data_IF_993266107350
#
_entry.id   IF_993266107350
#
_cell.length_a   1.000
_cell.length_b   1.000
_cell.length_c   1.000
_cell.angle_alpha   90.00
_cell.angle_beta   90.00
_cell.angle_gamma   90.00
#
_symmetry.space_group_name_H-M   'P 1'
#
loop_
_entity.id
_entity.type
_entity.pdbx_description
1 polymer ?
#
# COMPACT_ATOMS: atom_id res chain seq x y z
N UNK A 1 60.91 16.15 3.52
CA UNK A 1 60.81 14.49 4.32
C UNK A 1 60.13 15.26 5.86
N UNK A 2 58.64 14.34 5.73
CA UNK A 2 57.98 14.35 6.85
C UNK A 2 58.58 12.82 7.74
N UNK A 3 58.28 12.87 9.07
CA UNK A 3 58.81 11.79 9.77
C UNK A 3 57.25 10.79 9.60
N UNK A 4 57.95 9.22 9.87
CA UNK A 4 56.82 8.03 9.54
C UNK A 4 56.31 7.89 11.09
N UNK A 5 55.07 7.31 11.14
CA UNK A 5 54.51 7.55 12.40
C UNK A 5 54.97 5.68 13.05
N UNK A 6 55.17 5.73 14.08
CA UNK A 6 55.41 4.66 14.76
C UNK A 6 54.46 3.83 14.74
N UNK A 7 54.89 2.08 14.50
CA UNK A 7 53.56 0.74 14.78
C UNK A 7 53.49 0.83 16.51
N UNK A 8 52.31 0.83 17.06
CA UNK A 8 52.35 0.34 18.84
C UNK A 8 51.46 -0.92 18.17
N UNK A 9 52.34 -1.44 19.29
CA UNK A 9 52.20 -2.70 19.46
C UNK A 9 50.99 -3.75 19.60
N UNK A 10 50.30 -4.60 19.13
CA UNK A 10 49.39 -5.55 19.10
C UNK A 10 49.78 -6.45 20.02
N UNK A 11 49.14 -5.98 21.76
CA UNK A 11 48.86 -7.31 22.94
C UNK A 11 48.55 -8.54 22.41
N UNK A 12 49.06 -9.71 22.23
CA UNK A 12 48.54 -11.00 22.31
C UNK A 12 48.04 -11.16 24.05
N UNK A 13 46.33 -11.82 23.78
CA UNK A 13 46.28 -12.61 24.92
C UNK A 13 44.75 -12.02 25.41
N UNK A 14 43.76 -12.77 24.57
CA UNK A 14 42.47 -13.16 25.11
C UNK A 14 42.44 -13.98 24.92
N UNK A 15 41.93 -14.85 25.64
CA UNK A 15 41.58 -17.13 25.55
C UNK A 15 40.13 -16.42 25.46
N UNK A 16 39.69 -16.91 24.38
CA UNK A 16 38.34 -17.23 24.25
C UNK A 16 37.80 -18.15 25.20
N UNK A 17 37.10 -18.11 26.57
CA UNK A 17 36.13 -18.44 27.18
C UNK A 17 34.96 -19.29 26.35
N UNK A 18 34.89 -20.75 26.40
CA UNK A 18 34.02 -21.36 25.63
C UNK A 18 32.65 -20.64 26.65
N UNK A 19 31.49 -19.94 26.00
CA UNK A 19 29.98 -20.23 26.21
C UNK A 19 29.38 -21.13 25.81
N UNK A 20 29.30 -22.14 26.55
CA UNK A 20 28.12 -23.17 26.38
C UNK A 20 26.64 -22.91 26.47
N UNK A 21 25.82 -22.28 25.19
CA UNK A 21 24.82 -21.91 25.22
C UNK A 21 24.08 -21.65 23.67
N UNK A 22 24.68 -21.34 22.40
CA UNK A 22 24.43 -21.35 21.19
C UNK A 22 24.00 -22.34 20.61
N UNK A 23 24.06 -23.78 20.81
CA UNK A 23 23.59 -25.08 20.19
C UNK A 23 22.09 -25.39 19.56
N UNK A 24 21.23 -24.83 20.16
CA UNK A 24 19.90 -25.34 19.85
C UNK A 24 19.10 -24.38 18.91
N UNK A 25 19.74 -23.45 18.21
CA UNK A 25 19.03 -22.50 17.42
C UNK A 25 18.77 -22.98 16.24
N UNK A 26 19.37 -24.03 15.55
CA UNK A 26 19.49 -24.51 14.29
C UNK A 26 18.23 -25.07 13.86
N UNK A 27 18.53 -26.50 14.90
CA UNK A 27 16.99 -27.25 14.63
C UNK A 27 15.51 -27.48 13.87
N UNK A 28 15.77 -26.24 15.12
CA UNK A 28 14.10 -25.28 15.34
C UNK A 28 13.71 -24.63 13.61
N UNK A 29 14.44 -24.18 13.29
CA UNK A 29 14.62 -23.43 12.00
C UNK A 29 14.38 -24.46 10.64
N UNK A 30 15.23 -25.29 10.58
CA UNK A 30 14.96 -26.23 9.55
C UNK A 30 13.54 -27.17 9.90
N UNK A 31 13.21 -27.53 10.95
CA UNK A 31 11.83 -28.11 11.13
C UNK A 31 10.69 -27.20 10.63
N UNK A 32 10.52 -25.89 11.17
CA UNK A 32 9.52 -24.27 10.77
C UNK A 32 9.88 -24.73 8.65
N UNK A 33 11.05 -24.73 8.46
CA UNK A 33 11.19 -24.44 7.46
C UNK A 33 10.71 -25.91 6.40
N UNK A 34 10.93 -26.84 6.78
CA UNK A 34 10.43 -28.03 6.52
C UNK A 34 8.45 -28.21 6.35
N UNK A 35 8.06 -27.72 7.18
CA UNK A 35 6.61 -27.15 7.67
C UNK A 35 6.07 -26.51 6.32
N UNK A 36 6.68 -25.01 6.55
CA UNK A 36 6.35 -24.33 5.70
C UNK A 36 6.48 -24.66 4.14
N UNK A 37 7.20 -25.72 3.58
CA UNK A 37 7.68 -26.30 2.54
C UNK A 37 6.88 -27.59 1.93
N UNK A 38 5.88 -28.16 2.93
CA UNK A 38 4.64 -29.04 2.95
C UNK A 38 3.39 -27.75 2.92
N UNK A 39 3.16 -26.77 3.64
CA UNK A 39 2.18 -26.06 3.48
C UNK A 39 2.14 -25.44 2.03
N UNK A 40 2.90 -25.36 1.76
CA UNK A 40 3.18 -24.37 0.24
C UNK A 40 3.00 -25.60 -1.12
N UNK A 41 3.41 -26.39 -0.65
CA UNK A 41 2.88 -27.68 -1.84
C UNK A 41 1.62 -28.07 -1.71
N UNK A 42 0.79 -28.25 -0.35
CA UNK A 42 -0.30 -28.57 -0.36
C UNK A 42 -1.35 -26.88 -1.08
N UNK A 43 -0.77 -25.70 -0.70
CA UNK A 43 -1.66 -24.76 -1.30
C UNK A 43 -1.15 -24.90 -3.16
N UNK A 44 -0.11 -25.32 -3.33
CA UNK A 44 -0.21 -25.14 -4.92
C UNK A 44 -0.84 -26.39 -5.46
N UNK A 45 -0.65 -27.72 -4.97
CA UNK A 45 -2.11 -28.43 -5.47
C UNK A 45 -3.37 -28.18 -5.12
N UNK A 46 -3.60 -27.19 -4.29
CA UNK A 46 -5.22 -26.24 -4.12
C UNK A 46 -5.57 -25.78 -5.44
N UNK A 47 -4.85 -25.09 -5.25
CA UNK A 47 -4.39 -23.87 -6.71
C UNK A 47 -4.89 -24.79 -8.30
N UNK A 48 -4.24 -25.78 -8.69
CA UNK A 48 -4.44 -26.72 -9.66
C UNK A 48 -5.44 -27.01 -9.90
N UNK A 49 -6.00 -27.37 -8.81
CA UNK A 49 -7.36 -28.19 -8.55
C UNK A 49 -8.54 -27.45 -9.10
N UNK A 50 -8.11 -25.80 -8.25
CA UNK A 50 -9.27 -25.01 -8.89
C UNK A 50 -9.40 -24.82 -10.03
N UNK A 51 -8.35 -24.31 -10.65
CA UNK A 51 -7.77 -23.93 -12.20
C UNK A 51 -8.62 -24.66 -12.96
N UNK A 52 -8.10 -26.14 -12.89
CA UNK A 52 -8.98 -27.12 -13.51
C UNK A 52 -10.70 -27.32 -13.53
N UNK A 53 -11.33 -26.59 -12.43
CA UNK A 53 -12.65 -26.69 -12.19
C UNK A 53 -12.62 -25.71 -12.92
N UNK A 54 -12.78 -24.70 -12.23
CA UNK A 54 -13.06 -22.95 -13.04
C UNK A 54 -13.14 -23.36 -14.55
N UNK A 55 -11.82 -23.68 -15.30
CA UNK A 55 -11.94 -24.78 -16.82
C UNK A 55 -13.18 -25.01 -17.12
N UNK A 56 -13.51 -26.21 -16.16
CA UNK A 56 -14.66 -26.69 -16.73
C UNK A 56 -15.77 -26.12 -16.34
N UNK A 57 -16.23 -25.60 -15.45
CA UNK A 57 -17.32 -24.33 -15.41
C UNK A 57 -17.39 -23.29 -16.55
N UNK A 58 -16.59 -23.06 -17.07
CA UNK A 58 -15.94 -22.26 -18.21
C UNK A 58 -16.56 -23.03 -19.53
N UNK A 59 -16.93 -23.98 -19.54
CA UNK A 59 -17.06 -25.26 -20.72
C UNK A 59 -18.25 -25.82 -20.76
N UNK A 60 -18.85 -25.85 -19.47
CA UNK A 60 -20.00 -26.41 -19.53
C UNK A 60 -21.26 -25.39 -19.43
N UNK A 61 -22.15 -25.59 -19.47
CA UNK A 61 -23.70 -24.75 -19.86
C UNK A 61 -24.87 -25.22 -19.35
N UNK A 62 -25.80 -24.24 -18.32
CA UNK A 62 -26.93 -24.86 -18.08
C UNK A 62 -26.65 -25.21 -16.42
N UNK A 63 -27.46 -26.10 -16.36
CA UNK A 63 -28.02 -26.85 -15.14
C UNK A 63 -26.14 -27.99 -14.90
N UNK A 64 -25.75 -27.94 -15.94
CA UNK A 64 -24.18 -28.51 -15.26
C UNK A 64 -22.91 -27.82 -15.27
N UNK A 65 -23.20 -26.44 -15.52
CA UNK A 65 -22.65 -24.85 -15.16
C UNK A 65 -22.55 -24.72 -13.32
N UNK A 66 -24.28 -24.67 -12.99
CA UNK A 66 -24.71 -24.72 -11.95
C UNK A 66 -23.99 -26.10 -10.77
N UNK A 67 -23.95 -27.03 -11.33
CA UNK A 67 -23.34 -28.21 -10.36
C UNK A 67 -21.98 -28.15 -10.10
N UNK A 68 -21.54 -27.94 -11.31
CA UNK A 68 -19.42 -27.66 -11.32
C UNK A 68 -19.57 -26.54 -10.66
N UNK A 69 -20.11 -25.58 -10.89
CA UNK A 69 -19.90 -23.91 -9.40
C UNK A 69 -19.78 -24.61 -8.38
N UNK A 70 -20.98 -25.44 -8.03
CA UNK A 70 -21.26 -25.93 -6.77
C UNK A 70 -20.02 -26.95 -6.01
N UNK A 71 -19.88 -27.30 -7.15
CA UNK A 71 -18.50 -28.46 -6.33
C UNK A 71 -17.47 -27.57 -6.22
N UNK A 72 -17.41 -26.59 -6.97
CA UNK A 72 -15.89 -25.47 -7.03
C UNK A 72 -16.11 -25.04 -5.67
N UNK A 73 -17.01 -24.25 -5.07
CA UNK A 73 -17.45 -23.57 -4.27
C UNK A 73 -17.29 -24.64 -2.64
N UNK A 74 -17.68 -26.15 -2.95
CA UNK A 74 -17.51 -27.24 -1.99
C UNK A 74 -16.10 -28.21 -1.75
N UNK A 75 -15.50 -27.48 -2.84
CA UNK A 75 -14.12 -28.02 -2.93
C UNK A 75 -12.87 -26.47 -2.44
N UNK A 76 -13.46 -25.41 -2.29
CA UNK A 76 -12.87 -24.59 -1.75
C UNK A 76 -12.55 -24.21 -0.17
N UNK A 77 -14.02 -24.53 0.27
CA UNK A 77 -14.44 -24.94 2.19
C UNK A 77 -13.34 -26.28 2.45
N UNK A 78 -13.31 -27.19 1.43
CA UNK A 78 -12.32 -28.24 1.86
C UNK A 78 -11.35 -27.84 1.99
N UNK A 79 -10.55 -27.07 0.84
CA UNK A 79 -9.52 -26.58 1.18
C UNK A 79 -8.92 -25.79 2.29
N UNK A 80 -9.54 -24.40 2.41
CA UNK A 80 -9.75 -24.03 3.43
C UNK A 80 -9.67 -24.90 4.93
N UNK A 81 -10.47 -25.48 5.14
CA UNK A 81 -10.16 -26.65 6.06
C UNK A 81 -9.19 -27.65 6.43
N UNK A 82 -8.54 -27.79 4.72
CA UNK A 82 -7.69 -28.90 4.97
C UNK A 82 -5.98 -27.76 5.44
N UNK A 83 -6.37 -26.64 5.38
CA UNK A 83 -5.58 -25.77 5.58
C UNK A 83 -5.12 -25.28 7.24
N UNK A 84 -6.35 -25.07 7.40
CA UNK A 84 -7.24 -24.86 9.02
C UNK A 84 -6.00 -25.91 9.79
N UNK A 85 -6.14 -27.43 9.33
CA UNK A 85 -6.09 -28.74 10.41
C UNK A 85 -4.71 -29.19 10.08
N UNK A 86 -3.51 -28.56 8.82
CA UNK A 86 -2.31 -28.56 8.78
C UNK A 86 -1.83 -27.13 9.51
N UNK A 87 -2.49 -26.25 9.58
CA UNK A 87 -1.91 -25.54 10.68
C UNK A 87 -1.88 -25.50 11.92
N UNK A 88 -3.13 -26.06 12.12
CA UNK A 88 -3.61 -26.49 13.71
C UNK A 88 -3.17 -27.97 14.20
N UNK A 89 -1.74 -28.91 13.00
CA UNK A 89 -1.59 -30.19 13.43
C UNK A 89 0.19 -30.16 13.21
N UNK A 90 0.24 -28.88 12.41
CA UNK A 90 1.83 -28.47 12.24
C UNK A 90 2.45 -27.57 12.65
N UNK A 91 1.90 -26.19 12.92
CA UNK A 91 1.62 -25.14 13.85
C UNK A 91 1.87 -24.93 15.46
N UNK A 92 1.59 -25.88 15.63
CA UNK A 92 1.53 -26.00 17.33
C UNK A 92 2.89 -26.04 17.66
N UNK A 93 3.58 -25.25 18.11
CA UNK A 93 4.69 -24.84 18.75
C UNK A 93 4.16 -23.91 20.05
N UNK A 94 3.76 -24.54 21.30
CA UNK A 94 3.45 -24.52 22.18
C UNK A 94 2.67 -23.10 22.90
N UNK A 95 1.50 -22.58 22.80
CA UNK A 95 0.87 -21.32 23.39
C UNK A 95 -0.38 -22.05 23.81
N UNK A 96 -0.31 -22.41 25.08
CA UNK A 96 -1.80 -22.82 25.42
C UNK A 96 -2.99 -21.97 25.70
N UNK A 97 -4.45 -22.50 25.39
CA UNK A 97 -5.61 -20.77 25.09
C UNK A 97 -5.35 -20.50 26.30
N UNK A 98 -5.18 -19.30 27.15
CA UNK A 98 -4.89 -18.55 28.07
C UNK A 98 -6.71 -18.08 28.39
N UNK A 99 -7.28 -19.17 29.54
CA UNK A 99 -8.37 -18.73 29.99
C UNK A 99 -8.37 -17.19 30.87
N UNK A 100 -9.79 -16.89 30.75
CA UNK A 100 -9.17 -15.30 31.65
C UNK A 100 -9.20 -15.05 33.28
N UNK A 101 -8.10 -14.68 33.90
CA UNK A 101 -8.24 -13.85 35.10
C UNK A 101 -7.23 -12.44 35.40
N UNK A 102 -8.13 -11.50 35.88
CA UNK A 102 -7.30 -10.95 37.25
C UNK A 102 -6.13 -9.58 36.79
N UNK A 103 -6.26 -8.22 36.89
CA UNK A 103 -5.84 -7.30 37.05
C UNK A 103 -4.78 -7.35 38.29
N UNK A 104 -3.54 -6.90 37.50
CA UNK A 104 -3.07 -5.33 37.69
C UNK A 104 -1.59 -5.16 38.68
N UNK A 105 -0.95 -4.29 39.03
CA UNK A 105 -0.78 -3.04 37.82
C UNK A 105 0.63 -2.39 37.62
N UNK A 106 0.68 -1.62 36.70
CA UNK A 106 1.53 -0.19 36.69
C UNK A 106 3.20 -0.11 35.83
N UNK A 107 3.48 0.12 34.95
CA UNK A 107 4.41 1.12 34.67
C UNK A 107 3.82 1.92 33.76
N UNK A 108 4.12 3.08 33.59
CA UNK A 108 3.66 3.60 32.51
C UNK A 108 4.34 4.32 31.48
N UNK A 109 3.64 3.90 30.54
CA UNK A 109 4.10 4.77 29.40
C UNK A 109 2.43 5.18 27.99
N UNK A 110 2.53 6.38 28.08
CA UNK A 110 1.88 7.06 27.62
C UNK A 110 1.34 6.61 25.60
N UNK A 111 0.18 6.50 25.60
CA UNK A 111 0.11 6.66 24.17
C UNK A 111 -1.60 7.10 23.98
N UNK A 112 -2.03 8.29 24.17
CA UNK A 112 -3.36 9.01 23.70
C UNK A 112 -3.74 10.28 23.20
N UNK A 113 -3.10 10.57 22.07
CA UNK A 113 -2.94 11.63 20.87
C UNK A 113 -2.75 11.35 19.86
N UNK A 114 -2.64 10.15 19.04
CA UNK A 114 -2.19 9.97 17.87
C UNK A 114 -3.53 9.02 16.68
N UNK A 115 -4.32 8.25 17.80
CA UNK A 115 -5.34 7.74 17.10
C UNK A 115 -6.36 8.53 16.14
N UNK A 116 -5.67 9.63 15.20
CA UNK A 116 -6.47 10.43 14.39
C UNK A 116 -6.23 10.30 13.08
N UNK A 117 -4.41 10.24 13.14
CA UNK A 117 -3.71 10.81 12.37
C UNK A 117 -3.39 9.04 11.81
N UNK A 118 -3.91 8.18 12.30
CA UNK A 118 -3.55 6.76 12.15
C UNK A 118 -4.36 6.08 10.62
N UNK A 119 -5.26 6.93 9.52
CA UNK A 119 -5.83 6.57 8.45
C UNK A 119 -5.17 5.88 7.32
N UNK A 120 -4.11 6.63 6.83
CA UNK A 120 -3.18 6.47 5.64
C UNK A 120 -2.27 7.17 5.28
N UNK A 121 -0.66 6.01 6.53
CA UNK A 121 0.01 5.85 6.68
C UNK A 121 0.77 4.77 5.20
N UNK A 122 1.02 5.55 4.22
CA UNK A 122 1.43 4.95 3.18
C UNK A 122 2.65 4.41 3.15
N UNK A 123 2.35 2.65 3.42
CA UNK A 123 3.37 2.00 3.77
C UNK A 123 4.43 1.90 2.40
N UNK A 124 3.78 1.81 1.09
CA UNK A 124 4.21 1.45 -0.06
C UNK A 124 5.65 2.76 -0.41
N UNK A 125 5.44 3.74 -0.01
CA UNK A 125 6.57 4.77 0.18
C UNK A 125 8.15 4.81 0.39
N UNK A 126 7.70 3.87 2.09
CA UNK A 126 8.83 3.63 2.50
C UNK A 126 10.03 2.52 1.58
N UNK A 127 11.20 3.09 2.05
CA UNK A 127 12.05 2.16 1.59
C UNK A 127 12.16 0.71 2.41
N UNK A 128 12.77 -0.53 1.96
CA UNK A 128 12.67 -1.58 2.84
C UNK A 128 13.60 -1.67 3.75
N UNK A 129 14.46 -0.54 4.14
CA UNK A 129 15.05 -0.37 5.55
C UNK A 129 13.95 0.41 6.42
N UNK A 130 13.54 1.08 6.40
CA UNK A 130 12.33 1.51 6.95
C UNK A 130 11.02 0.66 7.21
N UNK A 131 10.70 0.21 6.61
CA UNK A 131 9.87 -1.20 6.40
C UNK A 131 10.54 -2.02 7.66
N UNK A 132 11.72 -2.60 7.41
CA UNK A 132 12.56 -3.23 8.44
C UNK A 132 12.37 -2.60 9.95
N UNK A 133 12.79 -1.63 9.68
CA UNK A 133 12.69 -0.64 11.10
C UNK A 133 11.51 -0.85 11.79
N UNK A 134 10.17 -0.16 11.28
CA UNK A 134 8.82 -0.28 11.54
C UNK A 134 8.23 -1.39 11.90
N UNK A 135 8.99 -2.53 11.20
CA UNK A 135 8.24 -3.70 11.76
C UNK A 135 9.19 -4.08 12.79
N UNK A 136 9.96 -3.73 13.33
CA UNK A 136 11.45 -4.42 14.14
C UNK A 136 10.55 -3.30 15.61
N UNK A 137 10.17 -1.93 15.20
CA UNK A 137 9.62 -1.42 16.55
C UNK A 137 8.40 -1.72 16.95
N UNK A 138 7.86 -2.57 16.23
CA UNK A 138 6.64 -2.76 16.40
C UNK A 138 6.13 -4.29 16.64
N UNK A 139 7.83 -4.94 16.89
CA UNK A 139 7.62 -6.36 17.09
C UNK A 139 7.64 -7.29 16.02
N UNK A 140 6.96 -7.20 15.23
CA UNK A 140 6.71 -7.71 13.86
C UNK A 140 8.36 -8.02 13.38
N UNK A 141 8.37 -9.50 12.56
CA UNK A 141 9.89 -9.93 11.89
C UNK A 141 9.98 -9.44 10.92
N UNK A 142 11.34 -8.45 11.00
CA UNK A 142 11.86 -8.03 9.86
C UNK A 142 11.91 -9.01 8.65
N UNK A 143 11.97 -9.99 8.67
CA UNK A 143 11.96 -11.06 7.14
C UNK A 143 11.01 -10.90 6.20
N UNK A 144 11.62 -10.66 4.91
CA UNK A 144 10.47 -10.45 3.66
C UNK A 144 10.71 -9.99 2.76
N UNK A 145 10.64 -9.78 1.84
CA UNK A 145 10.62 -9.08 0.06
C UNK A 145 10.10 -7.60 0.84
N UNK A 146 9.80 -6.62 0.43
CA UNK A 146 9.34 -5.14 0.45
C UNK A 146 7.79 -4.97 0.54
N UNK A 147 7.07 -5.69 -0.30
CA UNK A 147 5.81 -6.27 -0.29
C UNK A 147 5.38 -6.91 0.49
N UNK A 148 6.06 -8.07 1.32
CA UNK A 148 5.78 -9.01 2.46
C UNK A 148 5.79 -8.00 4.04
N UNK A 149 6.70 -6.74 4.14
CA UNK A 149 6.53 -6.25 5.04
C UNK A 149 5.88 -4.82 5.06
N UNK A 150 5.16 -4.49 4.17
CA UNK A 150 4.09 -3.83 4.13
C UNK A 150 2.94 -4.59 4.41
N UNK A 151 3.12 -5.73 3.58
CA UNK A 151 1.56 -6.42 4.45
C UNK A 151 1.25 -6.76 5.49
N UNK A 152 2.85 -7.24 6.50
CA UNK A 152 2.42 -7.03 7.41
C UNK A 152 2.60 -5.75 8.41
N UNK A 153 3.04 -4.87 8.21
CA UNK A 153 2.30 -3.70 8.59
C UNK A 153 0.94 -3.36 8.54
N UNK A 154 0.59 -3.94 7.44
CA UNK A 154 -1.10 -3.50 7.25
C UNK A 154 -1.73 -4.54 8.42
N UNK A 155 -1.42 -5.64 8.20
CA UNK A 155 -2.47 -6.91 8.79
C UNK A 155 -2.14 -6.36 10.43
N UNK A 156 -1.05 -5.94 11.43
CA UNK A 156 -1.14 -5.64 12.62
C UNK A 156 -1.85 -4.53 12.50
N UNK A 157 -2.18 -3.55 11.77
CA UNK A 157 -2.50 -2.60 11.65
C UNK A 157 -4.14 -2.45 11.81
N UNK A 158 -4.51 -3.50 11.25
CA UNK A 158 -5.90 -4.17 11.29
C UNK A 158 -6.66 -4.30 12.10
N UNK A 159 -5.59 -5.62 13.20
CA UNK A 159 -5.52 -6.18 14.59
C UNK A 159 -5.41 -5.37 15.27
N UNK A 160 -4.74 -4.23 15.72
CA UNK A 160 -4.96 -3.43 16.31
C UNK A 160 -6.26 -2.26 16.36
N UNK A 161 -7.09 -2.01 15.44
CA UNK A 161 -8.20 -1.66 15.17
C UNK A 161 -9.39 -2.42 15.33
N UNK A 162 -8.92 -3.86 15.17
CA UNK A 162 -10.10 -4.39 15.22
C UNK A 162 -10.09 -4.95 17.13
N UNK A 163 -8.67 -5.42 17.39
CA UNK A 163 -8.68 -5.16 19.12
C UNK A 163 -9.71 -4.02 19.47
N UNK A 164 -9.27 -2.73 19.32
CA UNK A 164 -9.62 -1.32 19.71
C UNK A 164 -11.19 -1.78 19.55
N UNK A 165 -11.51 -2.74 18.75
CA UNK A 165 -12.95 -2.72 18.10
C UNK A 165 -13.60 -3.56 19.44
N UNK A 166 -12.99 -4.35 19.55
CA UNK A 166 -13.90 -5.92 20.37
C UNK A 166 -13.21 -5.22 21.84
N UNK A 167 -12.51 -4.74 22.17
CA UNK A 167 -12.38 -3.76 23.87
C UNK A 167 -13.84 -2.96 24.06
N UNK A 168 -14.94 -3.02 23.23
CA UNK A 168 -16.28 -2.35 23.24
C UNK A 168 -16.57 -1.99 24.51
N UNK A 169 -17.22 -0.32 24.56
CA UNK A 169 -17.59 0.66 25.08
C UNK A 169 -18.33 0.32 26.47
N UNK A 170 -17.63 -0.20 27.96
CA UNK A 170 -18.67 -0.19 28.88
C UNK A 170 -18.99 1.34 29.33
N UNK A 171 -20.20 1.80 29.61
CA UNK A 171 -20.55 3.06 29.69
C UNK A 171 -20.30 3.54 30.56
N UNK A 172 -20.25 5.23 30.72
CA UNK A 172 -20.83 5.81 32.04
C UNK A 172 -21.06 7.58 30.58
N UNK A 173 -21.83 7.88 31.07
CA UNK A 173 -22.44 9.18 30.22
C UNK A 173 -22.46 10.31 30.11
N UNK A 174 -22.73 11.02 29.63
CA UNK A 174 -23.23 12.69 29.47
C UNK A 174 -23.41 13.63 31.12
N UNK A 175 -22.27 14.66 30.37
CA UNK A 175 -23.27 16.08 31.24
C UNK A 175 -22.12 17.09 30.91
N UNK A 176 -22.55 17.85 30.20
CA UNK A 176 -23.41 18.92 29.69
C UNK A 176 -22.99 20.51 30.39
N UNK A 177 -23.28 21.25 29.04
CA UNK A 177 -23.13 22.94 29.37
C UNK A 177 -21.75 23.59 29.84
N UNK A 178 -21.08 24.87 29.49
CA UNK A 178 -21.34 26.27 29.90
C UNK A 178 -20.02 26.31 28.52
N UNK A 179 -20.95 27.95 27.85
CA UNK A 179 -19.91 29.36 27.91
C UNK A 179 -18.62 29.30 28.47
N UNK A 180 -17.80 29.93 27.73
CA UNK A 180 -16.51 30.93 27.92
C UNK A 180 -15.88 31.52 26.70
N UNK A 181 -16.23 32.87 25.93
CA UNK A 181 -15.40 33.55 25.71
C UNK A 181 -14.21 34.01 26.88
N UNK A 182 -13.52 34.38 26.59
CA UNK A 182 -12.57 35.99 26.06
C UNK A 182 -11.41 35.11 25.39
N UNK A 183 -11.79 36.34 23.99
CA UNK A 183 -11.03 37.99 24.16
C UNK A 183 -9.45 38.14 24.50
N UNK A 184 -8.65 38.44 23.45
CA UNK A 184 -7.67 39.75 23.67
C UNK A 184 -6.72 39.30 22.83
N UNK A 185 -6.47 40.20 21.83
CA UNK A 185 -4.25 40.47 21.47
C UNK A 185 -4.38 39.72 20.51
N UNK A 186 -4.50 40.76 19.07
CA UNK A 186 -3.99 41.91 18.09
C UNK A 186 -2.47 42.30 18.32
N UNK A 187 -1.89 42.11 17.57
CA UNK A 187 -1.14 43.28 16.54
C UNK A 187 -0.99 42.40 15.79
N UNK A 188 -1.55 43.06 14.70
CA UNK A 188 -0.67 44.05 13.65
C UNK A 188 0.27 43.18 12.85
N UNK A 189 0.96 43.45 11.81
CA UNK A 189 1.03 44.24 10.66
C UNK A 189 1.07 43.49 8.91
N UNK A 190 0.95 44.39 8.03
CA UNK A 190 1.76 43.97 6.77
C UNK A 190 0.26 43.83 5.29
N UNK A 191 0.00 44.91 5.33
CA UNK A 191 -0.41 44.96 3.63
C UNK A 191 0.04 43.67 2.96
N UNK A 192 -0.16 43.57 1.11
CA UNK A 192 -1.26 44.09 0.35
C UNK A 192 -2.07 43.26 -0.72
N UNK A 193 -2.73 43.59 -1.27
CA UNK A 193 -3.18 43.10 -2.64
C UNK A 193 -3.38 42.31 -3.24
N UNK A 194 -4.70 41.47 -2.90
CA UNK A 194 -5.88 42.08 -4.22
C UNK A 194 -5.57 41.20 -5.51
N UNK A 195 -6.28 39.84 -5.82
CA UNK A 195 -7.15 40.09 -6.99
C UNK A 195 -8.19 38.79 -7.32
N UNK A 196 -9.24 38.48 -6.86
CA UNK A 196 -10.24 38.36 -7.69
C UNK A 196 -10.33 37.42 -8.78
N UNK A 197 -10.01 36.13 -8.46
CA UNK A 197 -11.49 35.35 -9.27
C UNK A 197 -12.05 34.50 -8.99
N UNK A 198 -13.00 34.30 -9.11
CA UNK A 198 -14.74 33.69 -8.76
C UNK A 198 -14.13 32.15 -8.96
N UNK A 199 -13.61 31.51 -7.72
CA UNK A 199 -13.69 29.96 -8.16
C UNK A 199 -15.07 29.56 -8.31
N UNK A 200 -15.70 29.48 -9.54
CA UNK A 200 -16.85 28.66 -9.52
C UNK A 200 -16.88 27.18 -9.60
N UNK A 201 -16.94 27.04 -8.06
CA UNK A 201 -17.04 25.31 -7.35
C UNK A 201 -18.24 25.03 -7.50
N UNK A 202 -18.24 24.50 -8.96
CA UNK A 202 -19.17 23.21 -9.42
C UNK A 202 -18.80 21.77 -8.69
N UNK A 203 -19.50 21.84 -7.74
CA UNK A 203 -19.91 20.96 -6.81
C UNK A 203 -20.67 20.11 -7.30
N UNK A 204 -19.93 19.10 -8.31
CA UNK A 204 -20.53 17.99 -9.09
C UNK A 204 -19.83 16.43 -7.79
N UNK A 205 -21.26 16.83 -7.14
CA UNK A 205 -21.39 15.77 -5.93
C UNK A 205 -22.73 14.93 -6.50
N UNK A 206 -22.55 14.53 -7.49
CA UNK A 206 -23.05 13.09 -7.97
C UNK A 206 -22.80 11.88 -8.31
N UNK A 207 -22.73 10.74 -7.98
CA UNK A 207 -22.50 9.62 -8.26
C UNK A 207 -21.11 8.60 -7.44
N UNK A 208 -20.65 8.73 -6.62
CA UNK A 208 -19.31 8.35 -6.88
C UNK A 208 -19.82 6.61 -6.06
N UNK A 209 -19.91 5.67 -7.36
CA UNK A 209 -20.07 4.65 -7.63
C UNK A 209 -19.02 3.91 -6.84
N UNK A 210 -19.48 3.22 -5.95
CA UNK A 210 -18.13 2.13 -5.34
C UNK A 210 -17.59 1.06 -6.77
N UNK A 211 -16.35 1.72 -6.93
CA UNK A 211 -15.66 1.31 -7.99
C UNK A 211 -14.68 0.20 -7.55
N UNK A 212 -15.04 -0.90 -7.91
CA UNK A 212 -14.44 -2.08 -7.21
C UNK A 212 -12.71 -1.72 -7.26
N UNK A 213 -12.07 -2.33 -5.96
CA UNK A 213 -10.68 -1.81 -5.97
C UNK A 213 -9.70 -2.66 -6.35
N UNK A 214 -10.39 -3.86 -7.75
CA UNK A 214 -9.53 -4.77 -8.46
C UNK A 214 -9.23 -3.56 -9.49
N UNK A 215 -10.73 -2.50 -9.87
CA UNK A 215 -10.98 -2.25 -11.29
C UNK A 215 -10.08 -0.61 -10.95
N UNK A 216 -9.67 0.27 -10.09
CA UNK A 216 -9.22 1.01 -9.59
C UNK A 216 -7.80 0.62 -9.60
N UNK A 217 -7.38 -0.31 -9.30
CA UNK A 217 -5.80 -1.06 -9.49
C UNK A 217 -5.55 -1.11 -11.25
N UNK A 218 -6.68 -1.77 -11.80
CA UNK A 218 -6.25 -1.67 -13.34
C UNK A 218 -6.41 -0.75 -14.17
N UNK A 219 -7.50 0.50 -13.55
CA UNK A 219 -7.13 2.05 -13.91
C UNK A 219 -5.84 2.69 -13.86
N UNK A 220 -5.65 2.34 -12.62
CA UNK A 220 -4.00 3.23 -12.18
C UNK A 220 -2.95 2.61 -12.94
N UNK A 221 -2.84 1.69 -12.98
CA UNK A 221 -1.78 0.17 -14.38
C UNK A 221 -1.76 1.40 -15.95
N UNK A 222 -2.75 1.31 -16.65
CA UNK A 222 -3.59 1.66 -18.19
C UNK A 222 -3.09 3.28 -17.47
N UNK A 223 -3.20 3.83 -16.84
CA UNK A 223 -2.95 5.53 -16.74
C UNK A 223 -1.92 5.60 -16.64
N UNK A 224 -0.99 5.39 -16.03
CA UNK A 224 0.49 4.94 -15.67
C UNK A 224 1.57 4.66 -17.27
N UNK A 225 0.93 3.69 -17.69
CA UNK A 225 0.81 3.47 -19.06
C UNK A 225 1.40 4.59 -19.88
N UNK A 226 -0.10 4.95 -20.41
CA UNK A 226 -0.31 5.97 -20.97
C UNK A 226 0.91 7.37 -20.13
N UNK A 227 1.14 7.79 -19.71
CA UNK A 227 1.78 8.56 -19.07
C UNK A 227 3.07 8.44 -19.32
N UNK A 228 3.71 7.65 -19.03
CA UNK A 228 5.00 7.11 -20.28
C UNK A 228 5.10 7.05 -21.15
N UNK A 229 4.19 6.51 -22.45
CA UNK A 229 4.02 6.69 -23.72
C UNK A 229 3.73 8.49 -23.94
N UNK A 230 3.23 9.73 -22.69
CA UNK A 230 3.01 10.73 -23.43
C UNK A 230 4.83 10.92 -23.29
N UNK A 231 5.27 10.98 -22.28
CA UNK A 231 6.25 11.09 -21.85
C UNK A 231 7.77 10.92 -23.10
N UNK A 232 7.07 9.48 -23.36
CA UNK A 232 8.27 9.00 -24.23
C UNK A 232 7.34 10.45 -25.73
N UNK A 233 6.90 10.37 -25.72
CA UNK A 233 6.43 11.46 -27.14
C UNK A 233 6.78 12.85 -27.17
N UNK A 234 6.83 13.36 -25.89
CA UNK A 234 7.61 14.52 -25.50
C UNK A 234 9.40 14.44 -26.05
N UNK A 235 9.40 13.22 -25.87
CA UNK A 235 11.62 13.01 -25.93
C UNK A 235 11.87 12.57 -26.99
N UNK A 236 10.93 11.55 -28.14
CA UNK A 236 11.56 11.04 -29.18
C UNK A 236 11.15 12.00 -30.21
N UNK A 237 10.27 12.59 -30.32
CA UNK A 237 9.40 13.26 -31.20
C UNK A 237 10.16 14.68 -31.95
N UNK A 238 10.37 15.67 -31.17
CA UNK A 238 10.40 17.29 -30.62
C UNK A 238 8.94 17.46 -31.26
N UNK A 239 7.86 16.99 -31.24
CA UNK A 239 6.62 17.43 -31.67
C UNK A 239 6.39 18.22 -30.22
N UNK A 240 6.36 19.98 -30.87
CA UNK A 240 6.03 20.80 -30.07
C UNK A 240 4.88 20.58 -29.37
N UNK A 241 4.33 21.57 -29.24
CA UNK A 241 2.36 21.66 -28.32
C UNK A 241 1.72 21.10 -29.68
N UNK A 242 0.69 20.42 -28.90
CA UNK A 242 0.00 20.02 -30.07
C UNK A 242 -1.53 19.88 -29.43
N UNK A 243 -2.79 19.96 -30.36
CA UNK A 243 -4.36 20.00 -30.13
C UNK A 243 -4.58 18.85 -29.46
N UNK A 244 -5.49 19.35 -28.60
CA UNK A 244 -6.24 18.10 -27.36
C UNK A 244 -6.98 17.20 -28.66
N UNK A 245 -7.37 17.16 -29.16
CA UNK A 245 -8.40 16.21 -30.80
C UNK A 245 -7.28 15.33 -30.93
N UNK A 246 -5.75 15.74 -30.60
CA UNK A 246 -4.91 15.19 -32.02
C UNK A 246 -4.17 13.57 -30.82
N UNK A 247 -4.40 13.80 -29.48
CA UNK A 247 -3.78 13.26 -28.33
C UNK A 247 -4.14 12.02 -28.75
N UNK A 248 -5.14 11.11 -29.09
CA UNK A 248 -5.52 9.41 -29.27
C UNK A 248 -4.84 9.10 -30.54
N UNK A 249 -4.17 10.19 -31.69
CA UNK A 249 -3.79 9.65 -32.55
C UNK A 249 -2.24 9.55 -32.56
N UNK A 250 -1.82 10.58 -31.81
CA UNK A 250 -0.10 10.97 -31.32
C UNK A 250 0.33 9.44 -30.24
N UNK A 251 -1.22 9.40 -29.33
CA UNK A 251 -0.73 7.51 -28.44
C UNK A 251 -0.53 6.41 -29.61
N UNK A 252 -1.46 6.73 -30.33
CA UNK A 252 -1.50 5.10 -31.43
C UNK A 252 -0.29 5.30 -31.91
N UNK A 253 0.53 6.24 -32.55
CA UNK A 253 1.87 6.18 -33.10
C UNK A 253 2.65 5.80 -32.03
N UNK A 254 2.62 5.55 -31.07
CA UNK A 254 4.03 5.19 -29.81
C UNK A 254 2.77 4.02 -29.27
N UNK A 255 2.28 2.71 -30.09
CA UNK A 255 1.81 1.95 -29.96
C UNK A 255 0.58 1.62 -28.79
N UNK A 256 0.07 3.11 -28.02
CA UNK A 256 -0.73 2.75 -27.47
C UNK A 256 -1.96 2.93 -28.20
N UNK A 257 -2.48 1.81 -28.77
CA UNK A 257 -4.02 1.56 -29.43
C UNK A 257 -5.32 1.45 -28.64
N UNK A 258 -6.13 2.12 -28.96
CA UNK A 258 -7.60 2.03 -28.36
C UNK A 258 -7.56 2.49 -26.97
N UNK A 259 -6.84 3.73 -26.75
CA UNK A 259 -6.85 4.79 -25.88
C UNK A 259 -8.60 5.87 -25.63
N UNK A 260 -8.71 5.64 -24.61
CA UNK A 260 -9.90 5.96 -24.50
C UNK A 260 -10.59 6.62 -22.73
N UNK A 261 -10.67 8.13 -22.56
CA UNK A 261 -10.56 8.47 -21.40
C UNK A 261 -11.39 7.76 -20.38
N UNK A 262 -12.90 7.00 -21.28
CA UNK A 262 -13.60 6.60 -20.38
C UNK A 262 -12.95 5.29 -19.47
N UNK A 263 -12.52 4.69 -20.11
CA UNK A 263 -11.64 3.32 -19.45
C UNK A 263 -10.64 3.53 -18.61
N UNK A 264 -10.50 4.59 -18.21
CA UNK A 264 -9.36 5.35 -17.28
C UNK A 264 -10.16 6.20 -16.12
N UNK A 265 -11.41 6.00 -16.25
CA UNK A 265 -12.17 6.48 -15.06
C UNK A 265 -12.82 8.21 -15.53
N UNK A 266 -12.45 8.54 -16.63
CA UNK A 266 -12.29 10.00 -16.81
C UNK A 266 -13.68 10.12 -17.66
N UNK A 267 -14.36 11.35 -17.34
CA UNK A 267 -15.84 11.57 -18.25
C UNK A 267 -15.58 12.42 -19.67
N UNK A 268 -14.12 12.89 -19.94
CA UNK A 268 -13.72 13.25 -21.02
C UNK A 268 -12.41 13.44 -21.26
N UNK A 269 -12.16 13.86 -22.67
CA UNK A 269 -10.69 14.14 -23.49
C UNK A 269 -9.80 15.25 -21.93
N UNK A 270 -10.59 16.33 -21.60
CA UNK A 270 -10.04 17.43 -21.28
C UNK A 270 -10.49 17.13 -19.92
N UNK A 271 -10.79 16.40 -19.05
CA UNK A 271 -10.88 16.23 -17.63
C UNK A 271 -9.63 15.15 -17.11
N UNK A 272 -8.98 14.40 -18.18
CA UNK A 272 -8.06 13.64 -18.46
C UNK A 272 -6.71 14.60 -18.17
N UNK A 273 -6.62 14.75 -19.42
CA UNK A 273 -5.60 16.13 -19.55
C UNK A 273 -5.09 16.93 -18.17
N UNK A 274 -6.26 17.45 -18.02
CA UNK A 274 -6.29 17.99 -16.49
C UNK A 274 -5.96 17.83 -15.27
N UNK A 275 -6.18 16.61 -15.09
CA UNK A 275 -6.06 15.12 -14.00
C UNK A 275 -4.21 14.93 -14.29
N UNK A 276 -3.59 15.23 -15.30
CA UNK A 276 -2.54 14.74 -15.28
C UNK A 276 -1.33 15.76 -14.55
N UNK A 277 -0.20 15.38 -13.63
CA UNK A 277 1.13 15.53 -12.66
C UNK A 277 1.26 16.52 -13.92
N UNK A 278 1.82 17.43 -13.52
CA UNK A 278 2.65 18.82 -14.26
C UNK A 278 4.27 18.44 -14.94
N UNK A 279 4.88 17.13 -14.24
CA UNK A 279 6.30 16.32 -14.73
C UNK A 279 5.77 15.49 -15.65
N UNK A 280 4.23 15.37 -16.40
CA UNK A 280 4.27 14.63 -17.60
C UNK A 280 3.86 15.51 -18.26
N UNK A 281 2.77 16.62 -18.49
CA UNK A 281 2.62 17.93 -19.73
C UNK A 281 1.91 18.34 -19.34
N UNK A 282 1.87 19.29 -19.94
CA UNK A 282 1.41 21.05 -19.63
C UNK A 282 -0.28 21.17 -20.19
N UNK A 283 -0.88 21.55 -19.55
CA UNK A 283 -2.11 21.64 -20.28
C UNK A 283 -2.41 23.41 -20.25
N UNK A 284 -2.47 23.83 -21.49
CA UNK A 284 -3.14 24.93 -21.76
C UNK A 284 -4.88 24.76 -22.41
N UNK A 285 -5.82 25.26 -21.33
CA UNK A 285 -7.47 25.16 -21.11
C UNK A 285 -8.14 25.99 -22.29
N UNK A 286 -7.56 27.51 -22.53
CA UNK A 286 -7.71 28.17 -23.35
C UNK A 286 -7.80 28.62 -24.86
N UNK A 287 -6.31 27.48 -24.97
CA UNK A 287 -5.37 26.86 -26.61
C UNK A 287 -6.28 25.36 -26.76
N UNK A 288 -6.49 24.62 -25.52
CA UNK A 288 -6.83 23.21 -25.84
C UNK A 288 -5.49 22.31 -26.65
N UNK A 289 -4.36 22.92 -26.48
CA UNK A 289 -3.26 22.89 -26.51
C UNK A 289 -2.39 22.41 -25.46
N UNK A 290 -1.57 20.51 -25.81
CA UNK A 290 -0.65 20.18 -24.69
C UNK A 290 0.72 20.30 -25.04
N UNK A 291 1.83 20.34 -24.46
CA UNK A 291 2.59 21.00 -24.64
C UNK A 291 3.73 20.29 -23.46
N UNK A 292 5.15 19.75 -23.75
CA UNK A 292 5.31 19.10 -23.24
C UNK A 292 5.82 19.59 -21.91
N UNK A 293 6.62 18.92 -20.85
CA UNK A 293 6.45 19.40 -19.07
C UNK A 293 7.89 20.34 -19.45
N UNK A 294 7.58 21.64 -18.32
CA UNK A 294 9.18 22.34 -18.49
C UNK A 294 9.96 21.25 -17.83
N UNK A 295 11.02 21.22 -18.24
CA UNK A 295 11.97 20.69 -17.84
C UNK A 295 13.38 21.74 -16.84
N UNK A 296 13.54 22.26 -16.23
CA UNK A 296 14.24 22.74 -15.34
C UNK A 296 15.48 23.26 -16.09
N UNK A 297 16.09 22.99 -17.68
CA UNK A 297 16.67 23.94 -18.46
C UNK A 297 15.79 24.99 -19.19
N UNK A 298 15.27 25.18 -19.21
CA UNK A 298 13.95 25.60 -20.13
C UNK A 298 14.06 27.18 -19.57
N UNK A 299 14.11 26.96 -18.53
CA UNK A 299 13.65 28.25 -17.71
C UNK A 299 14.79 29.68 -17.48
N UNK A 300 15.88 29.22 -18.50
CA UNK A 300 16.67 30.72 -18.49
C UNK A 300 17.27 31.59 -19.66
N UNK A 301 15.90 31.65 -20.48
CA UNK A 301 15.87 32.29 -21.66
C UNK A 301 14.72 33.11 -21.40
#
# INVERSE_FOLDING_TARGET
>A
RPPHPRCRGLRSGETPSQLPGLRTCGVQRLQMDAVNAERSKLVQRQKQQKQELEKKVKKLKGAMKEAATKELEELEAKHEAEIAEFDREKGGGSGAPAKPAAAAPAAEAEPAKDAKKFRERNWSGLSKKELEDECVARGIGKKGSKEDLIQKLIIFQQDLATKAAEAGPSAEEASGRKDGTPAGGKVEDDEDEEEDEESESESDDEDALEVDQEEMERQAKREKAVQKAMVFLFKDKEQGSFHLDELPDKLKMVNVANFAPEKLGYKSLEKFVKGQPPKVLRYNRKAQMISPPRTAASSSA
#
